data_IF_214534022802
#
_entry.id   IF_214534022802
#
_cell.length_a   1.000
_cell.length_b   1.000
_cell.length_c   1.000
_cell.angle_alpha   90.00
_cell.angle_beta   90.00
_cell.angle_gamma   90.00
#
_symmetry.space_group_name_H-M   'P 1'
#
loop_
_entity.id
_entity.type
_entity.pdbx_description
1 polymer ?
#
# COMPACT_ATOMS: atom_id res chain seq x y z
N UNK A 1 8.27 -15.12 12.36
CA UNK A 1 7.38 -15.21 11.59
C UNK A 1 6.72 -13.17 10.96
N UNK A 2 6.83 -13.00 9.52
CA UNK A 2 6.65 -11.99 9.17
C UNK A 2 4.74 -11.75 9.65
N UNK A 3 4.43 -10.87 10.75
CA UNK A 3 3.23 -10.95 11.23
C UNK A 3 2.63 -10.17 9.68
N UNK A 4 2.14 -11.24 8.85
CA UNK A 4 1.53 -10.47 7.56
C UNK A 4 0.40 -9.06 8.42
N UNK A 5 0.04 -8.25 8.46
CA UNK A 5 -0.60 -6.79 8.94
C UNK A 5 -1.61 -6.92 7.88
N UNK A 6 -2.84 -7.63 8.62
CA UNK A 6 -4.14 -8.05 7.63
C UNK A 6 -5.03 -6.37 8.30
N UNK A 7 -5.72 -6.44 6.85
CA UNK A 7 -6.43 -4.53 6.54
C UNK A 7 -7.90 -5.32 6.44
N UNK A 8 -8.72 -5.16 8.12
CA UNK A 8 -10.04 -5.19 8.43
C UNK A 8 -10.75 -4.64 7.31
N UNK A 9 -11.82 -5.01 7.76
CA UNK A 9 -12.90 -4.44 6.31
C UNK A 9 -13.66 -3.84 6.84
N UNK A 10 -13.57 -2.81 8.56
CA UNK A 10 -14.62 -1.53 8.23
C UNK A 10 -12.79 -0.66 8.58
N UNK A 11 -11.71 -0.68 8.26
CA UNK A 11 -10.15 -0.19 8.30
C UNK A 11 -10.45 0.09 6.63
N UNK A 12 -10.60 -0.64 5.88
CA UNK A 12 -10.55 -0.69 3.97
C UNK A 12 -11.88 -0.15 3.92
N UNK A 13 -12.81 0.08 4.52
CA UNK A 13 -14.37 1.10 4.01
C UNK A 13 -14.01 2.59 4.37
N UNK A 14 -13.05 2.63 5.31
CA UNK A 14 -12.13 4.16 5.89
C UNK A 14 -11.15 4.48 4.55
N UNK A 15 -10.39 3.94 4.48
CA UNK A 15 -9.64 4.31 3.77
C UNK A 15 -10.06 4.43 2.19
N UNK A 16 -11.29 3.90 1.60
CA UNK A 16 -11.81 4.44 0.01
C UNK A 16 -12.66 5.58 0.42
N UNK A 17 -13.00 5.79 1.42
CA UNK A 17 -13.96 7.49 1.70
C UNK A 17 -12.42 8.59 1.96
N UNK A 18 -11.83 8.65 1.80
CA UNK A 18 -10.61 9.33 1.74
C UNK A 18 -11.00 10.41 0.51
N UNK A 19 -11.27 11.56 0.48
CA UNK A 19 -10.92 12.36 -0.63
C UNK A 19 -9.77 11.97 -2.03
N UNK A 20 -9.71 12.06 -2.97
CA UNK A 20 -8.76 12.17 -3.75
C UNK A 20 -8.08 13.04 -3.32
N UNK A 21 -6.53 12.36 -4.08
CA UNK A 21 -5.42 13.36 -3.34
C UNK A 21 -5.24 14.68 -4.29
N UNK A 22 -5.69 14.61 -5.40
CA UNK A 22 -5.57 15.18 -6.75
C UNK A 22 -7.12 14.66 -8.10
N UNK A 23 -7.59 16.37 -8.43
CA UNK A 23 -8.69 16.01 -8.97
C UNK A 23 -8.48 16.66 -10.51
N UNK A 24 -7.50 17.80 -10.41
CA UNK A 24 -7.39 18.23 -11.89
C UNK A 24 -6.43 16.63 -12.67
N UNK A 25 -6.58 16.96 -14.27
CA UNK A 25 -6.19 15.94 -14.81
C UNK A 25 -4.87 15.94 -15.05
N UNK A 26 -4.00 17.40 -15.43
CA UNK A 26 -3.06 17.57 -14.95
C UNK A 26 -1.66 16.63 -14.31
N UNK A 27 -2.66 16.90 -12.44
CA UNK A 27 -2.24 16.28 -11.74
C UNK A 27 -2.30 14.55 -11.43
N UNK A 28 -3.75 14.82 -12.42
CA UNK A 28 -3.66 13.03 -11.54
C UNK A 28 -2.81 12.30 -12.91
N UNK A 29 -2.07 13.50 -14.50
CA UNK A 29 -1.14 12.55 -14.70
C UNK A 29 0.00 12.35 -14.42
N UNK A 30 0.27 13.84 -14.18
CA UNK A 30 2.00 13.40 -13.13
C UNK A 30 2.05 12.53 -12.25
N UNK A 31 0.62 12.61 -11.27
CA UNK A 31 0.94 11.62 -9.99
C UNK A 31 1.46 10.14 -10.67
N UNK A 32 0.49 9.86 -11.98
CA UNK A 32 0.49 8.58 -12.66
C UNK A 32 2.41 8.09 -12.78
N UNK A 33 2.82 9.68 -13.78
CA UNK A 33 3.86 9.35 -14.09
C UNK A 33 4.89 9.02 -12.94
N UNK A 34 4.75 9.91 -11.96
CA UNK A 34 6.02 9.64 -10.58
C UNK A 34 5.59 8.10 -10.48
N UNK A 35 4.74 7.21 -10.34
CA UNK A 35 4.67 6.24 -10.08
C UNK A 35 4.96 4.97 -10.69
N UNK A 36 5.02 5.57 -11.96
CA UNK A 36 5.66 4.84 -13.24
C UNK A 36 6.79 4.93 -13.04
N UNK A 37 7.65 6.25 -13.05
CA UNK A 37 9.30 6.44 -13.19
C UNK A 37 9.73 5.57 -11.85
N UNK A 38 8.99 5.45 -10.73
CA UNK A 38 9.60 4.78 -9.66
C UNK A 38 9.96 3.10 -9.86
N UNK A 39 8.04 2.42 -10.50
CA UNK A 39 9.03 1.40 -11.07
C UNK A 39 9.90 1.12 -12.69
N UNK A 40 9.79 2.07 -13.14
CA UNK A 40 10.86 1.88 -14.41
C UNK A 40 11.99 1.87 -13.77
N UNK A 41 12.42 2.76 -13.11
CA UNK A 41 13.98 3.18 -12.29
C UNK A 41 13.94 1.92 -11.49
N UNK A 42 13.27 0.80 -10.46
CA UNK A 42 13.38 -0.03 -10.04
C UNK A 42 13.75 -1.43 -10.92
N UNK A 43 13.10 -1.37 -12.30
CA UNK A 43 13.21 -2.42 -13.26
C UNK A 43 14.54 -2.33 -14.26
N UNK A 44 14.98 -1.29 -13.96
CA UNK A 44 16.13 -0.48 -15.21
C UNK A 44 16.18 -1.16 -16.34
N UNK A 45 17.15 -1.54 -16.78
CA UNK A 45 17.00 -2.09 -18.22
C UNK A 45 16.14 -3.32 -18.33
N UNK A 46 15.63 -4.29 -17.43
CA UNK A 46 14.34 -4.95 -17.61
C UNK A 46 13.04 -4.75 -18.18
N UNK A 47 13.22 -3.29 -17.77
CA UNK A 47 11.69 -2.38 -18.16
C UNK A 47 12.07 -2.81 -19.72
N UNK A 48 12.89 -1.83 -20.51
CA UNK A 48 13.09 -1.89 -21.79
C UNK A 48 12.83 -2.73 -22.51
N UNK A 49 12.89 -4.41 -22.37
CA UNK A 49 12.88 -5.50 -22.90
C UNK A 49 11.86 -6.41 -22.53
N UNK A 50 10.63 -5.42 -21.67
CA UNK A 50 9.42 -6.02 -21.21
C UNK A 50 8.13 -6.06 -22.93
N UNK A 51 7.91 -6.79 -22.83
CA UNK A 51 6.44 -7.03 -23.55
C UNK A 51 5.75 -5.48 -23.42
N UNK A 52 4.72 -4.94 -24.40
CA UNK A 52 4.30 -3.72 -24.10
C UNK A 52 2.98 -4.34 -23.30
N UNK A 53 2.22 -5.62 -23.20
CA UNK A 53 1.50 -5.71 -22.40
C UNK A 53 1.64 -5.55 -21.09
N UNK A 54 2.90 -6.40 -20.51
CA UNK A 54 3.57 -5.94 -19.24
C UNK A 54 3.80 -4.76 -18.85
N UNK A 55 3.89 -3.62 -19.24
CA UNK A 55 4.43 -2.13 -19.43
C UNK A 55 2.79 -2.05 -19.11
N UNK A 56 1.79 -2.23 -19.78
CA UNK A 56 0.75 -1.49 -19.87
C UNK A 56 0.08 -2.04 -18.59
N UNK A 57 0.02 -3.16 -18.13
CA UNK A 57 -0.14 -3.90 -17.02
C UNK A 57 0.15 -3.44 -15.67
N UNK A 58 1.78 -2.56 -15.81
CA UNK A 58 2.08 -2.56 -14.37
C UNK A 58 1.78 -0.51 -14.85
N UNK A 59 1.84 0.35 -15.61
CA UNK A 59 1.35 1.53 -15.70
C UNK A 59 -0.78 1.38 -15.26
N UNK A 60 -1.33 0.20 -15.46
CA UNK A 60 -2.60 0.31 -15.07
C UNK A 60 -2.86 0.05 -13.75
N UNK A 61 -1.70 -0.43 -12.96
CA UNK A 61 -1.81 -0.47 -11.18
C UNK A 61 -1.69 0.86 -11.01
N UNK A 62 -0.16 1.71 -11.55
CA UNK A 62 -0.59 3.11 -11.40
C UNK A 62 -1.81 4.07 -11.53
N UNK A 63 -3.01 3.99 -12.72
CA UNK A 63 -3.66 4.42 -12.70
C UNK A 63 -5.07 4.00 -11.54
N UNK A 64 -4.85 3.15 -11.70
CA UNK A 64 -5.79 2.50 -10.38
C UNK A 64 -5.75 2.90 -9.56
N UNK A 65 -4.13 3.50 -8.54
CA UNK A 65 -3.84 3.76 -8.12
C UNK A 65 -3.84 5.95 -7.54
N UNK A 66 -4.24 6.44 -8.70
CA UNK A 66 -4.00 8.09 -8.93
C UNK A 66 -5.11 8.53 -7.68
N UNK A 67 -5.79 7.79 -7.10
CA UNK A 67 -6.63 8.92 -6.14
C UNK A 67 -6.29 8.46 -4.39
N UNK A 68 -5.84 7.66 -4.30
CA UNK A 68 -5.00 6.89 -3.33
C UNK A 68 -3.99 6.80 -2.66
N UNK A 69 -3.23 6.49 -3.99
CA UNK A 69 -1.66 5.20 -2.95
C UNK A 69 -1.61 4.00 -3.30
N UNK A 70 -3.17 3.28 -3.30
CA UNK A 70 -3.04 2.51 -3.06
C UNK A 70 -4.42 1.93 -4.27
N UNK A 71 -4.00 0.21 -5.04
CA UNK A 71 -4.96 -0.63 -5.64
C UNK A 71 -5.54 -1.73 -4.75
N UNK A 72 -6.69 -2.04 -5.02
CA UNK A 72 -7.51 -2.92 -4.62
C UNK A 72 -8.00 -3.73 -5.79
N UNK A 73 -6.67 -4.57 -6.46
CA UNK A 73 -7.43 -5.12 -7.97
C UNK A 73 -6.63 -6.24 -7.90
N UNK A 74 -6.45 -7.87 -7.93
CA UNK A 74 -6.03 -8.81 -8.18
C UNK A 74 -5.34 -9.13 -9.39
N UNK A 75 -4.07 -9.52 -8.80
CA UNK A 75 -3.60 -10.35 -10.50
C UNK A 75 -4.18 -10.66 -11.85
N UNK A 76 -5.75 -11.54 -11.45
CA UNK A 76 -6.08 -11.86 -12.53
C UNK A 76 -6.77 -10.68 -13.47
N UNK A 77 -7.58 -9.42 -12.58
CA UNK A 77 -8.02 -8.51 -13.49
C UNK A 77 -7.27 -8.04 -13.84
N UNK A 78 -5.72 -7.45 -13.73
CA UNK A 78 -5.11 -6.72 -14.00
C UNK A 78 -4.27 -7.52 -15.69
N UNK A 79 -4.07 -8.94 -15.63
CA UNK A 79 -3.61 -9.54 -16.39
C UNK A 79 -5.02 -9.91 -17.14
N UNK A 80 -5.77 -10.64 -17.03
CA UNK A 80 -7.09 -10.34 -18.17
C UNK A 80 -7.36 -9.12 -19.27
N UNK A 81 -6.86 -7.25 -18.28
CA UNK A 81 -6.99 -6.24 -19.28
C UNK A 81 -6.24 -6.76 -20.38
N UNK A 82 -4.89 -7.31 -20.21
CA UNK A 82 -3.55 -7.05 -21.46
C UNK A 82 -3.50 -8.71 -21.34
N UNK A 83 -3.97 -9.40 -21.55
CA UNK A 83 -3.92 -10.91 -21.89
C UNK A 83 -2.51 -11.39 -21.50
N UNK A 84 -2.13 -10.95 -20.25
CA UNK A 84 -0.80 -11.49 -19.60
C UNK A 84 -1.49 -12.31 -18.44
N UNK A 85 -0.57 -13.17 -17.93
CA UNK A 85 -0.67 -14.38 -17.13
C UNK A 85 -0.82 -13.73 -16.08
N UNK A 86 -1.52 -14.12 -14.73
CA UNK A 86 -1.61 -13.27 -13.58
C UNK A 86 -0.14 -14.00 -12.70
N UNK A 87 0.44 -14.69 -13.30
CA UNK A 87 1.82 -14.88 -12.21
C UNK A 87 2.88 -14.23 -12.79
N UNK A 88 2.42 -13.80 -14.07
CA UNK A 88 3.36 -12.38 -14.22
C UNK A 88 3.13 -11.33 -13.41
N UNK A 89 1.82 -11.23 -13.52
CA UNK A 89 1.85 -10.05 -12.64
C UNK A 89 1.76 -9.88 -11.14
N UNK A 90 1.82 -11.32 -10.47
CA UNK A 90 2.18 -11.39 -9.09
C UNK A 90 4.05 -11.46 -9.29
N UNK A 91 4.70 -12.06 -10.16
CA UNK A 91 6.27 -12.06 -10.41
C UNK A 91 6.62 -10.32 -10.02
N UNK A 92 5.86 -9.74 -10.71
CA UNK A 92 6.46 -8.27 -11.02
C UNK A 92 6.13 -7.44 -9.73
N UNK A 93 4.80 -7.74 -9.18
CA UNK A 93 4.30 -6.93 -7.83
C UNK A 93 5.28 -7.82 -6.86
N UNK A 94 5.83 -8.75 -6.68
CA UNK A 94 7.05 -9.14 -5.42
C UNK A 94 7.87 -8.79 -5.87
N UNK A 95 8.57 -8.25 -7.16
CA UNK A 95 9.76 -7.67 -7.43
C UNK A 95 9.88 -6.41 -6.92
N UNK A 96 8.88 -5.55 -7.08
CA UNK A 96 8.67 -3.98 -6.86
C UNK A 96 8.75 -4.16 -5.03
N UNK A 97 7.95 -5.09 -4.65
CA UNK A 97 7.64 -5.26 -3.03
C UNK A 97 8.97 -5.14 -2.72
N UNK A 98 10.41 -5.87 -3.08
CA UNK A 98 11.41 -6.48 -2.57
C UNK A 98 12.20 -5.10 -2.86
N UNK A 99 11.97 -4.35 -3.68
CA UNK A 99 12.57 -2.82 -4.48
C UNK A 99 12.18 -2.12 -3.27
N UNK A 100 11.27 -1.90 -2.24
CA UNK A 100 10.36 -1.12 -1.76
C UNK A 100 9.40 0.12 -2.47
N UNK A 101 9.29 0.10 -4.25
CA UNK A 101 8.59 0.93 -5.02
C UNK A 101 7.24 0.58 -4.30
N UNK A 102 6.68 -0.50 -4.07
CA UNK A 102 5.63 -0.72 -3.46
C UNK A 102 5.59 -1.95 -2.13
N UNK A 103 4.50 -1.60 -1.39
CA UNK A 103 4.28 -2.13 0.18
C UNK A 103 3.04 -2.90 -0.24
N UNK A 104 2.41 -3.98 0.20
CA UNK A 104 1.75 -4.73 0.00
C UNK A 104 1.43 -5.44 1.51
N UNK A 105 -0.35 -5.46 1.56
CA UNK A 105 -0.98 -5.79 2.80
C UNK A 105 -2.00 -6.80 2.03
N UNK A 106 -2.55 -7.81 3.03
CA UNK A 106 -3.82 -8.08 2.49
C UNK A 106 -5.36 -8.45 3.30
N UNK A 107 -6.22 -7.68 2.85
CA UNK A 107 -8.15 -7.51 3.36
C UNK A 107 -8.19 -8.76 3.61
N UNK A 108 -8.81 -9.05 4.85
CA UNK A 108 -9.54 -10.35 5.39
C UNK A 108 -10.53 -10.90 4.46
N UNK A 109 -10.31 -11.89 4.38
CA UNK A 109 -11.45 -12.56 3.53
C UNK A 109 -12.73 -12.50 3.91
N UNK A 110 -13.89 -12.21 3.44
CA UNK A 110 -15.85 -12.01 4.36
C UNK A 110 -15.84 -13.54 4.16
N UNK A 111 -15.42 -14.23 3.64
CA UNK A 111 -16.40 -15.63 3.34
C UNK A 111 -15.47 -16.80 3.46
N UNK A 112 -13.99 -16.77 3.94
CA UNK A 112 -13.34 -17.76 4.59
C UNK A 112 -12.18 -17.26 6.03
N UNK A 113 -11.99 -17.66 6.87
CA UNK A 113 -11.13 -17.51 7.64
C UNK A 113 -9.45 -17.46 7.16
N UNK A 114 -9.54 -16.23 6.19
CA UNK A 114 -7.87 -16.44 5.69
C UNK A 114 -7.56 -14.95 5.09
N UNK A 115 -6.76 -14.93 4.29
CA UNK A 115 -6.44 -13.74 3.25
C UNK A 115 -6.80 -13.42 2.31
N UNK A 116 -7.77 -12.54 1.89
CA UNK A 116 -8.73 -11.99 0.62
C UNK A 116 -7.56 -11.34 -0.02
N UNK A 117 -8.05 -10.72 -1.24
CA UNK A 117 -7.25 -10.16 -1.68
C UNK A 117 -5.75 -8.89 -1.78
N UNK A 118 -4.80 -8.89 -2.30
CA UNK A 118 -4.03 -8.09 -1.48
C UNK A 118 -4.32 -6.96 -1.77
N UNK A 119 -4.06 -5.49 -1.00
CA UNK A 119 -4.17 -3.72 -1.03
C UNK A 119 -2.19 -3.53 -1.52
N UNK A 120 -2.19 -3.30 -2.30
CA UNK A 120 -0.84 -2.80 -3.06
C UNK A 120 -0.85 -0.79 -2.82
N UNK A 121 -0.03 -0.53 -1.77
CA UNK A 121 0.56 0.72 -1.87
C UNK A 121 1.54 1.13 -2.51
N UNK A 122 1.62 2.18 -3.51
CA UNK A 122 2.87 2.81 -4.12
C UNK A 122 3.62 4.19 -3.12
N UNK A 123 4.89 3.38 -3.03
CA UNK A 123 5.78 4.31 -1.86
C UNK A 123 5.96 6.06 -2.08
N UNK A 124 5.76 5.96 -3.48
CA UNK A 124 6.15 7.66 -4.48
C UNK A 124 4.80 8.15 -4.61
N UNK A 125 3.89 7.65 -3.71
CA UNK A 125 2.39 8.69 -3.73
C UNK A 125 2.65 9.38 -2.63
N UNK A 126 1.99 10.42 -2.22
CA UNK A 126 1.64 11.33 -1.54
C UNK A 126 0.85 10.97 -0.44
N UNK A 127 0.00 10.10 -0.34
CA UNK A 127 -0.35 9.11 0.79
C UNK A 127 -0.23 8.37 1.22
N UNK A 128 1.31 7.48 1.00
CA UNK A 128 2.14 7.01 0.96
C UNK A 128 2.69 7.50 2.95
N UNK A 129 3.48 8.32 2.59
CA UNK A 129 3.96 9.27 4.02
C UNK A 129 3.32 9.94 4.74
N UNK A 130 1.82 10.21 4.03
CA UNK A 130 0.62 11.15 4.55
C UNK A 130 -0.32 10.37 5.47
N UNK A 131 0.16 9.08 5.59
CA UNK A 131 -1.24 8.33 5.85
C UNK A 131 -0.89 7.02 6.17
N UNK A 132 -0.82 6.57 5.06
CA UNK A 132 -0.57 4.56 4.46
C UNK A 132 0.48 4.25 5.82
N UNK A 133 1.60 4.98 5.44
CA UNK A 133 2.68 4.57 6.46
C UNK A 133 2.18 4.61 8.20
N UNK A 134 2.02 6.06 8.38
CA UNK A 134 1.42 5.48 9.94
C UNK A 134 0.52 4.77 10.71
N UNK A 135 -0.59 4.76 9.60
CA UNK A 135 -1.80 3.70 9.86
C UNK A 135 -1.58 1.91 9.91
N UNK A 136 -0.54 1.86 8.71
CA UNK A 136 -0.22 0.81 8.60
C UNK A 136 1.40 0.07 8.58
N UNK A 137 2.10 0.69 8.24
CA UNK A 137 3.67 0.34 8.30
C UNK A 137 4.81 0.92 9.61
N UNK A 138 3.99 1.79 10.43
CA UNK A 138 5.02 2.22 11.53
C UNK A 138 5.84 1.75 12.70
N UNK A 139 5.41 -0.12 11.99
CA UNK A 139 6.45 -1.02 12.95
C UNK A 139 7.20 -1.94 11.87
N UNK A 140 7.31 -0.75 10.84
CA UNK A 140 8.61 -1.65 9.93
C UNK A 140 9.49 -1.05 10.45
N UNK A 141 10.36 -0.15 11.17
CA UNK A 141 11.44 0.83 11.44
C UNK A 141 11.94 -0.04 12.11
N UNK A 142 11.28 -1.31 12.93
CA UNK A 142 11.89 -2.01 14.35
C UNK A 142 12.38 -2.99 13.87
N UNK A 143 11.94 -3.60 12.68
CA UNK A 143 12.90 -4.91 11.89
C UNK A 143 13.72 -4.72 11.68
N UNK A 144 14.14 -3.34 10.89
CA UNK A 144 15.37 -3.25 10.17
C UNK A 144 16.89 -3.39 11.09
N UNK A 145 16.50 -3.10 12.54
CA UNK A 145 18.19 -3.02 13.67
C UNK A 145 17.78 -4.27 13.82
N UNK A 146 16.56 -5.17 14.53
CA UNK A 146 16.32 -5.75 15.06
C UNK A 146 17.57 -7.83 13.85
N UNK A 147 17.66 -7.49 12.72
CA UNK A 147 18.20 -8.81 11.65
C UNK A 147 19.85 -7.96 11.28
N UNK A 148 20.01 -6.74 11.63
CA UNK A 148 21.59 -6.45 12.11
C UNK A 148 21.65 -6.85 13.17
N UNK A 149 21.16 -6.92 14.19
CA UNK A 149 22.29 -7.16 15.36
C UNK A 149 21.79 -8.46 16.10
N UNK A 150 20.97 -9.67 15.09
CA UNK A 150 21.09 -11.12 15.13
C UNK A 150 21.98 -11.60 14.78
N UNK A 151 23.53 -11.01 14.39
CA UNK A 151 24.71 -11.41 13.99
C UNK A 151 26.01 -11.72 15.50
N UNK A 152 25.45 -10.57 16.32
CA UNK A 152 26.33 -10.29 17.43
C UNK A 152 25.65 -10.55 18.68
N UNK A 153 25.29 -11.51 19.07
CA UNK A 153 25.41 -11.89 21.34
C UNK A 153 24.50 -12.62 21.79
N UNK A 154 25.25 -14.15 21.03
CA UNK A 154 24.63 -15.36 21.85
C UNK A 154 25.44 -14.88 23.35
N UNK A 155 24.88 -14.53 23.98
CA UNK A 155 25.08 -14.98 25.72
C UNK A 155 23.87 -14.07 26.55
N UNK A 156 22.70 -14.81 27.11
CA UNK A 156 21.83 -15.05 28.53
C UNK A 156 21.27 -13.93 29.22
N UNK A 157 20.27 -14.17 29.23
CA UNK A 157 19.32 -14.18 30.48
C UNK A 157 18.16 -13.43 30.82
N UNK A 158 17.10 -13.64 31.57
CA UNK A 158 15.34 -13.16 32.11
C UNK A 158 15.70 -12.04 32.73
N UNK A 159 14.66 -11.43 31.93
CA UNK A 159 13.55 -11.26 33.36
C UNK A 159 12.38 -9.91 32.53
N UNK A 160 11.08 -10.20 32.87
CA UNK A 160 9.95 -9.65 33.04
C UNK A 160 9.33 -8.43 32.33
N UNK A 161 8.07 -8.19 31.97
CA UNK A 161 6.87 -7.74 32.36
C UNK A 161 6.52 -6.55 31.40
N UNK A 162 5.61 -6.60 30.52
CA UNK A 162 4.12 -6.09 30.75
C UNK A 162 4.26 -4.45 30.28
N UNK A 163 3.77 -4.49 28.89
CA UNK A 163 2.67 -2.94 29.26
C UNK A 163 1.71 -2.39 27.54
N UNK A 164 0.53 -2.79 28.02
CA UNK A 164 -0.93 -2.38 27.09
C UNK A 164 -0.73 -0.69 26.54
N UNK A 165 -0.93 -1.10 24.86
CA UNK A 165 -0.75 0.64 24.40
C UNK A 165 -2.53 0.65 23.66
N UNK A 166 -3.02 1.67 24.32
CA UNK A 166 -4.49 1.80 23.58
C UNK A 166 -4.39 3.05 22.23
N UNK A 167 -5.15 2.83 21.50
CA UNK A 167 -4.65 3.14 20.70
C UNK A 167 -5.08 4.66 20.35
N UNK A 168 -4.89 5.79 20.24
CA UNK A 168 -4.75 7.08 19.96
C UNK A 168 -6.49 7.56 19.54
N UNK A 169 -7.57 7.77 20.11
CA UNK A 169 -8.98 8.30 19.19
C UNK A 169 -8.63 9.79 18.36
N UNK A 170 -8.15 10.21 17.50
CA UNK A 170 -8.39 11.41 16.65
C UNK A 170 -8.76 11.12 15.15
N UNK A 171 -10.28 11.46 15.32
CA UNK A 171 -11.17 11.80 14.44
C UNK A 171 -11.12 13.01 14.47
N UNK A 172 -10.96 13.48 13.23
CA UNK A 172 -11.11 15.26 13.11
C UNK A 172 -12.90 15.48 13.56
N UNK A 173 -12.94 16.28 14.81
CA UNK A 173 -14.09 16.68 14.99
C UNK A 173 -15.03 16.92 13.19
N UNK A 174 -16.14 16.65 13.39
CA UNK A 174 -17.72 17.42 12.67
C UNK A 174 -18.19 18.44 13.92
N UNK A 175 -18.11 19.60 13.57
CA UNK A 175 -18.27 20.75 13.90
C UNK A 175 -18.29 22.23 13.19
N UNK A 176 -18.89 23.07 12.59
CA UNK A 176 -20.35 23.24 12.82
C UNK A 176 -20.61 24.12 10.97
N UNK A 177 -21.85 24.43 11.08
CA UNK A 177 -22.60 25.45 10.20
C UNK A 177 -24.04 25.32 10.71
N UNK A 178 -24.82 25.48 11.55
CA UNK A 178 -25.79 25.94 11.69
C UNK A 178 -26.16 27.75 11.65
N UNK A 179 -26.13 27.67 10.54
CA UNK A 179 -26.83 29.35 10.64
C UNK A 179 -27.97 29.41 9.80
N UNK A 180 -29.35 29.40 10.50
CA UNK A 180 -30.47 30.32 10.58
C UNK A 180 -30.99 31.13 9.62
N UNK A 181 -31.81 30.82 9.24
CA UNK A 181 -32.81 31.81 8.28
C UNK A 181 -34.34 31.61 8.88
N UNK A 182 -34.68 32.19 9.34
CA UNK A 182 -36.22 32.85 9.51
C UNK A 182 -36.52 34.01 10.19
N UNK A 183 -37.61 34.30 10.00
CA UNK A 183 -38.47 34.32 9.41
C UNK A 183 -38.95 35.12 7.66
#
# INVERSE_FOLDING_TARGET
MRKHTIIEHQQFKQILQYRPAVTSEADRNRLKMDMLHSIISALGEKWHRMKQETKSALEYLCFLSIERGFVYAGSYHVGERYDIDSSTVRRYISFLEKKGVIKRLWRSSIRQNGRGKAVIFFTSHPYYTKYWQTLFFSHDGEQAHAQAESVENDRNDEDLSNQNGALPKNLPNSDINNSHFAP
#
